data_IF_813348193048
#
_entry.id   IF_813348193048
#
_cell.length_a   1.000
_cell.length_b   1.000
_cell.length_c   1.000
_cell.angle_alpha   90.00
_cell.angle_beta   90.00
_cell.angle_gamma   90.00
#
_symmetry.space_group_name_H-M   'P 1'
#
loop_
_entity.id
_entity.type
_entity.pdbx_description
1 polymer ?
#
# COMPACT_ATOMS: atom_id res chain seq x y z
N UNK A 1 19.71 0.97 -7.47
CA UNK A 1 18.61 0.74 -7.66
C UNK A 1 17.71 -0.19 -7.28
N UNK A 2 17.90 -1.07 -7.09
CA UNK A 2 17.11 -2.02 -6.11
C UNK A 2 17.05 -1.27 -4.72
N UNK A 3 18.16 -1.08 -4.31
CA UNK A 3 18.03 -0.68 -2.77
C UNK A 3 17.03 0.17 -2.39
N UNK A 4 16.87 1.38 -3.39
CA UNK A 4 16.09 2.30 -3.70
C UNK A 4 14.60 1.95 -3.64
N UNK A 5 13.84 0.63 -4.76
CA UNK A 5 12.97 0.29 -4.66
C UNK A 5 12.24 -0.48 -3.26
N UNK A 6 13.38 -1.18 -2.62
CA UNK A 6 13.30 -1.71 -1.46
C UNK A 6 12.55 -0.90 -0.26
N UNK A 7 13.22 0.43 -0.01
CA UNK A 7 13.11 1.09 0.45
C UNK A 7 11.86 2.02 0.61
N UNK A 8 11.20 1.93 -0.92
CA UNK A 8 10.26 2.52 -1.41
C UNK A 8 8.60 1.80 -0.91
N UNK A 9 9.32 0.54 -1.42
CA UNK A 9 8.33 -0.32 -0.86
C UNK A 9 7.87 -0.88 0.37
N UNK A 10 9.00 -0.91 1.08
CA UNK A 10 8.82 -1.20 3.02
C UNK A 10 8.49 0.22 3.20
N UNK A 11 8.75 1.24 3.17
CA UNK A 11 7.90 2.56 3.46
C UNK A 11 6.30 2.56 3.17
N UNK A 12 6.08 2.56 1.62
CA UNK A 12 4.67 1.84 1.47
C UNK A 12 3.97 1.18 2.14
N UNK A 13 4.46 0.12 2.95
CA UNK A 13 4.28 -1.21 3.32
C UNK A 13 3.92 -0.43 5.03
N UNK A 14 4.72 -0.12 5.41
CA UNK A 14 5.45 0.88 6.82
C UNK A 14 3.92 1.53 7.03
N UNK A 15 3.23 2.65 6.12
CA UNK A 15 2.57 3.43 5.97
C UNK A 15 1.17 2.55 6.38
N UNK A 16 0.92 1.63 5.56
CA UNK A 16 -0.01 1.05 5.39
C UNK A 16 -0.91 0.54 6.67
N UNK A 17 0.12 -0.54 7.00
CA UNK A 17 0.70 -0.68 8.54
C UNK A 17 0.16 0.25 9.37
N UNK A 18 0.56 1.39 9.56
CA UNK A 18 0.24 2.18 10.86
C UNK A 18 -0.63 3.04 10.55
N UNK A 19 -1.48 2.58 9.48
CA UNK A 19 -2.87 3.74 8.94
C UNK A 19 -4.15 2.69 9.54
N UNK A 20 -3.65 1.26 9.71
CA UNK A 20 -4.98 0.17 10.19
C UNK A 20 -4.55 0.27 11.77
N UNK A 21 -3.83 0.69 12.85
CA UNK A 21 -3.94 0.31 14.14
C UNK A 21 -3.88 1.98 14.42
N UNK A 22 -4.67 1.73 16.11
CA UNK A 22 -5.44 2.24 16.94
C UNK A 22 -4.27 3.47 17.62
N UNK A 23 -5.03 4.52 17.55
CA UNK A 23 -3.54 5.99 17.94
C UNK A 23 -3.38 5.19 19.37
N UNK A 24 -3.86 4.41 20.42
CA UNK A 24 -3.29 3.66 21.32
C UNK A 24 -2.64 2.68 21.30
N UNK A 25 -2.83 2.01 20.28
CA UNK A 25 -2.23 0.79 20.07
C UNK A 25 -0.16 1.15 20.23
N UNK A 26 0.41 0.34 21.09
CA UNK A 26 1.93 -0.14 20.97
C UNK A 26 2.35 -0.59 20.02
N UNK A 27 1.60 -2.27 19.54
CA UNK A 27 2.25 -2.84 18.95
C UNK A 27 0.61 -4.12 17.84
N UNK A 28 1.35 -4.13 17.25
CA UNK A 28 -0.07 -5.18 16.73
C UNK A 28 0.65 -6.59 15.94
N UNK A 29 -0.20 -7.76 16.05
CA UNK A 29 0.26 -8.57 15.04
C UNK A 29 -0.84 -8.60 13.85
N UNK A 30 -0.12 -9.09 12.84
CA UNK A 30 -0.74 -8.62 11.33
C UNK A 30 -0.31 -9.41 10.56
N UNK A 31 -1.07 -9.86 9.13
CA UNK A 31 -0.75 -10.75 8.07
C UNK A 31 -0.27 -9.92 6.58
N UNK A 32 1.13 -10.16 6.91
CA UNK A 32 1.67 -9.55 5.40
C UNK A 32 2.30 -11.02 4.32
N UNK A 33 2.14 -10.09 2.82
CA UNK A 33 1.84 -11.31 1.59
C UNK A 33 2.94 -10.71 0.53
N UNK A 34 3.89 -11.25 -0.01
CA UNK A 34 4.59 -11.20 -0.85
C UNK A 34 4.30 -10.23 -2.28
N UNK A 35 2.72 -10.43 -2.65
CA UNK A 35 2.11 -9.67 -3.60
C UNK A 35 0.92 -9.16 -3.31
N UNK A 36 0.65 -8.12 -3.24
CA UNK A 36 -0.43 -7.12 -3.54
C UNK A 36 -0.88 -7.75 -3.51
N UNK A 37 -1.19 -8.42 -4.63
CA UNK A 37 -2.64 -9.52 -4.86
C UNK A 37 -2.89 -10.61 -4.36
N UNK A 38 -2.40 -10.99 -3.24
CA UNK A 38 -1.98 -11.80 -2.12
C UNK A 38 -2.80 -10.67 -0.75
N UNK A 39 -2.93 -9.73 -0.74
CA UNK A 39 -3.75 -9.11 0.15
C UNK A 39 -5.33 -9.95 0.26
N UNK A 40 -5.37 -9.62 1.34
CA UNK A 40 -7.11 -10.32 1.38
C UNK A 40 -7.63 -9.30 2.75
N UNK A 41 -9.28 -9.08 2.60
CA UNK A 41 -9.90 -8.65 3.51
C UNK A 41 -10.88 -9.61 3.60
N UNK A 42 -11.45 -10.78 4.67
CA UNK A 42 -11.99 -11.70 4.58
C UNK A 42 -13.47 -10.57 4.96
N UNK A 43 -14.03 -10.53 4.28
CA UNK A 43 -15.75 -10.12 4.36
C UNK A 43 -16.41 -10.86 5.12
N UNK A 44 -16.52 -12.09 5.52
CA UNK A 44 -16.97 -13.02 6.31
C UNK A 44 -16.05 -13.01 7.89
N UNK A 45 -15.34 -12.69 7.91
CA UNK A 45 -13.96 -13.00 9.38
C UNK A 45 -13.13 -11.67 9.68
N UNK A 46 -14.20 -10.51 9.84
CA UNK A 46 -13.71 -9.62 10.73
C UNK A 46 -12.65 -9.62 11.51
N UNK A 47 -12.50 -11.01 12.53
CA UNK A 47 -11.58 -10.97 13.47
C UNK A 47 -10.32 -11.23 12.90
N UNK A 48 -10.40 -11.55 11.96
CA UNK A 48 -9.00 -11.84 10.64
C UNK A 48 -8.41 -10.47 10.03
N UNK A 49 -7.55 -10.22 10.77
CA UNK A 49 -6.71 -9.25 10.62
C UNK A 49 -5.81 -9.08 8.80
N UNK A 50 -6.32 -8.04 8.38
CA UNK A 50 -5.89 -7.31 6.91
C UNK A 50 -4.66 -8.24 6.64
N UNK A 51 -4.43 -8.41 5.61
CA UNK A 51 -3.40 -8.90 4.78
C UNK A 51 -2.77 -7.59 4.13
N UNK A 52 -1.15 -7.01 4.33
CA UNK A 52 -0.65 -6.20 3.81
C UNK A 52 0.57 -7.02 2.77
N UNK A 53 0.09 -6.10 1.75
CA UNK A 53 0.96 -6.68 0.39
C UNK A 53 2.70 -5.86 0.36
N UNK A 54 3.48 -6.47 0.16
CA UNK A 54 5.08 -6.27 -0.55
C UNK A 54 5.21 -6.53 -1.84
N UNK A 55 6.51 -6.25 -2.10
CA UNK A 55 6.88 -6.17 -3.38
C UNK A 55 8.26 -7.50 -3.60
N UNK A 56 9.19 -6.94 -3.11
CA UNK A 56 10.82 -7.44 -3.12
C UNK A 56 10.52 -8.31 -2.02
N UNK A 57 11.53 -9.27 -1.77
CA UNK A 57 11.68 -10.52 -0.76
C UNK A 57 12.87 -9.60 0.30
N UNK A 58 13.60 -8.55 -0.37
CA UNK A 58 14.29 -8.11 0.91
C UNK A 58 13.24 -6.68 1.70
N UNK A 59 12.37 -6.59 1.33
CA UNK A 59 11.51 -5.32 2.34
C UNK A 59 11.58 -6.09 3.78
N UNK A 60 10.56 -7.30 4.14
CA UNK A 60 10.39 -7.55 5.62
C UNK A 60 11.75 -7.77 6.15
N UNK A 61 12.98 -8.31 5.51
CA UNK A 61 14.40 -7.99 6.12
C UNK A 61 14.64 -6.87 6.65
N UNK A 62 14.41 -5.57 5.77
CA UNK A 62 14.62 -4.09 5.87
C UNK A 62 13.95 -3.44 6.95
N UNK A 63 12.48 -4.27 6.99
CA UNK A 63 11.77 -3.80 8.53
C UNK A 63 12.24 -4.26 9.54
N UNK A 64 12.90 -5.51 9.79
CA UNK A 64 13.45 -6.50 10.98
C UNK A 64 14.45 -5.29 11.24
N UNK A 65 15.46 -5.25 9.98
CA UNK A 65 16.60 -4.46 10.43
C UNK A 65 16.73 -3.28 11.82
N UNK A 66 15.04 -2.84 10.79
CA UNK A 66 14.59 -1.57 11.56
C UNK A 66 13.76 -1.73 13.12
N UNK A 67 13.61 -2.83 13.41
CA UNK A 67 12.97 -3.34 14.46
C UNK A 67 11.46 -3.44 14.20
N UNK A 68 10.98 -2.82 12.71
CA UNK A 68 9.63 -2.32 12.44
C UNK A 68 9.07 -3.83 13.39
N UNK A 69 9.37 -4.37 12.18
CA UNK A 69 8.91 -6.51 12.76
C UNK A 69 10.11 -7.06 13.78
N UNK A 70 9.32 -6.71 14.91
CA UNK A 70 9.78 -7.86 15.98
C UNK A 70 10.16 -9.03 15.77
N UNK A 71 9.25 -10.31 15.26
CA UNK A 71 9.16 -11.49 14.80
C UNK A 71 8.49 -11.34 14.14
N UNK A 72 8.26 -12.77 13.91
CA UNK A 72 7.54 -13.52 12.45
C UNK A 72 7.37 -14.68 12.58
N UNK A 73 6.19 -15.26 12.33
CA UNK A 73 5.65 -16.70 11.39
C UNK A 73 5.63 -16.82 10.03
N UNK A 74 6.45 -17.93 9.33
CA UNK A 74 6.13 -17.88 7.91
C UNK A 74 5.52 -19.12 7.34
N UNK A 75 4.06 -18.96 6.71
CA UNK A 75 3.45 -20.19 6.09
C UNK A 75 2.07 -20.01 6.93
N UNK A 76 1.81 -19.27 8.23
CA UNK A 76 0.35 -18.86 9.08
C UNK A 76 0.03 -17.65 8.87
N UNK A 77 -1.51 -17.73 9.27
CA UNK A 77 -1.88 -16.22 9.53
C UNK A 77 -2.62 -16.33 10.42
N UNK A 78 -2.05 -14.92 11.06
CA UNK A 78 -2.75 -14.38 12.50
C UNK A 78 -4.15 -14.24 12.36
N UNK A 79 -5.01 -15.15 12.92
CA UNK A 79 -6.75 -15.11 13.57
C UNK A 79 -7.19 -14.35 14.41
N UNK A 80 -6.59 -13.75 15.48
CA UNK A 80 -6.98 -13.05 16.27
C UNK A 80 -6.01 -13.65 17.93
N UNK A 81 -6.71 -13.32 19.25
CA UNK A 81 -6.25 -13.81 20.57
C UNK A 81 -7.03 -14.33 21.35
N UNK A 82 -7.04 -14.91 21.97
CA UNK A 82 -7.54 -16.27 23.02
C UNK A 82 -6.67 -15.93 24.32
N UNK A 83 -8.00 -16.30 25.32
CA UNK A 83 -7.87 -16.77 26.36
C UNK A 83 -6.94 -18.31 26.48
N UNK A 84 -5.85 -18.84 27.62
CA UNK A 84 -5.30 -20.16 27.53
C UNK A 84 -6.12 -21.18 28.11
N UNK A 85 -7.76 -20.61 28.72
CA UNK A 85 -8.63 -21.82 29.43
C UNK A 85 -9.71 -21.21 28.47
N UNK A 86 -10.09 -21.14 27.19
CA UNK A 86 -10.91 -20.71 26.49
C UNK A 86 -11.32 -22.22 25.95
N UNK A 87 -12.14 -22.76 25.50
CA UNK A 87 -12.72 -24.10 24.75
C UNK A 87 -12.07 -24.08 23.72
N UNK A 88 -11.87 -23.26 22.89
CA UNK A 88 -11.34 -22.78 21.08
C UNK A 88 -9.66 -23.39 21.69
N UNK A 89 -8.96 -22.48 22.32
CA UNK A 89 -7.40 -23.08 22.67
C UNK A 89 -6.98 -24.39 23.33
N UNK A 90 -8.36 -25.45 23.65
CA UNK A 90 -7.71 -26.68 24.14
C UNK A 90 -8.01 -27.65 23.21
N UNK A 91 -8.68 -27.19 22.07
CA UNK A 91 -8.79 -28.13 20.34
C UNK A 91 -7.75 -27.66 19.56
N UNK A 92 -7.55 -26.22 19.44
CA UNK A 92 -6.36 -25.79 18.20
C UNK A 92 -4.94 -26.59 19.16
N UNK A 93 -4.57 -26.51 19.92
CA UNK A 93 -3.17 -26.83 20.14
C UNK A 93 -2.58 -28.23 20.07
N UNK A 94 -3.34 -29.00 19.24
CA UNK A 94 -3.31 -30.30 19.70
C UNK A 94 -2.29 -30.43 18.16
N UNK A 95 -2.29 -30.06 17.19
CA UNK A 95 -1.85 -29.98 15.56
C UNK A 95 -0.76 -28.63 15.50
N UNK A 96 -0.58 -27.98 16.61
CA UNK A 96 0.63 -26.73 16.23
C UNK A 96 1.95 -27.15 17.27
N UNK A 97 2.91 -28.35 16.76
CA UNK A 97 3.59 -28.93 17.35
C UNK A 97 5.48 -28.57 16.70
N UNK A 98 4.73 -26.68 16.57
CA UNK A 98 6.51 -26.13 16.20
C UNK A 98 5.99 -24.71 16.49
N UNK A 99 6.86 -24.23 17.51
CA UNK A 99 7.68 -23.35 17.93
C UNK A 99 6.86 -21.51 17.46
N UNK A 100 6.31 -21.20 18.56
CA UNK A 100 5.75 -19.48 18.67
C UNK A 100 7.03 -18.60 18.61
N UNK A 101 7.31 -18.37 17.90
CA UNK A 101 8.20 -17.14 18.64
C UNK A 101 7.39 -15.72 18.28
N UNK A 102 6.65 -15.53 17.80
CA UNK A 102 6.16 -14.57 18.11
C UNK A 102 5.15 -14.13 19.78
N UNK A 103 4.38 -15.14 20.12
CA UNK A 103 3.60 -15.32 21.29
C UNK A 103 4.50 -14.98 22.49
N UNK A 104 5.61 -16.20 22.34
CA UNK A 104 6.86 -15.68 23.35
C UNK A 104 7.69 -14.21 23.29
N UNK A 105 8.22 -13.61 21.87
CA UNK A 105 8.59 -12.44 22.23
C UNK A 105 7.34 -11.17 22.83
N UNK A 106 6.06 -11.72 22.34
CA UNK A 106 5.02 -10.61 22.44
C UNK A 106 4.53 -10.76 24.13
N UNK A 107 4.93 -11.68 25.06
CA UNK A 107 4.83 -11.67 26.72
C UNK A 107 5.66 -11.48 26.98
N UNK A 108 7.14 -11.45 26.76
CA UNK A 108 8.82 -11.00 27.38
C UNK A 108 8.58 -9.39 27.07
N UNK A 109 7.97 -8.48 25.76
CA UNK A 109 8.00 -7.49 25.77
C UNK A 109 6.58 -7.00 26.86
N UNK A 110 5.81 -7.72 27.37
CA UNK A 110 4.64 -7.14 28.07
C UNK A 110 3.65 -6.93 27.41
N UNK A 111 3.56 -6.97 25.89
CA UNK A 111 2.37 -6.66 24.90
C UNK A 111 1.37 -7.07 24.94
N UNK A 112 1.61 -8.96 25.34
CA UNK A 112 0.73 -10.03 25.39
C UNK A 112 0.75 -10.74 27.22
N UNK A 113 -0.65 -10.23 27.54
CA UNK A 113 -1.01 -10.99 28.77
C UNK A 113 -0.55 -12.37 28.90
N UNK A 114 0.09 -13.16 30.15
CA UNK A 114 0.58 -14.23 30.15
C UNK A 114 -0.53 -15.73 29.94
N UNK A 115 -1.73 -14.87 30.15
CA UNK A 115 -2.96 -15.73 30.12
C UNK A 115 -3.77 -16.11 28.51
N UNK A 116 -3.62 -15.03 27.38
CA UNK A 116 -3.60 -14.88 26.54
C UNK A 116 -2.61 -16.06 25.38
N UNK A 117 -3.33 -16.22 24.70
CA UNK A 117 -2.18 -16.90 23.11
C UNK A 117 -2.54 -16.45 22.23
N UNK A 118 -1.52 -16.65 20.47
CA UNK A 118 -1.87 -16.20 19.18
C UNK A 118 -2.53 -17.19 18.54
N UNK A 119 -3.70 -16.61 18.22
CA UNK A 119 -4.37 -17.80 17.18
C UNK A 119 -4.15 -17.74 15.93
N UNK A 120 -3.52 -18.76 15.14
CA UNK A 120 -3.26 -19.23 13.81
C UNK A 120 -3.81 -20.20 12.81
N UNK A 121 -3.90 -19.64 11.78
CA UNK A 121 -4.80 -20.35 10.74
C UNK A 121 -3.38 -20.94 10.01
N UNK A 122 -3.37 -22.28 8.90
CA UNK A 122 -2.63 -22.63 8.63
C UNK A 122 -3.51 -23.93 7.61
N UNK A 123 -3.10 -24.30 6.35
CA UNK A 123 -3.82 -24.99 5.90
C UNK A 123 -2.84 -26.18 5.86
N UNK A 124 -3.30 -27.29 6.21
CA UNK A 124 -2.34 -28.69 6.11
C UNK A 124 -2.59 -29.66 5.14
N UNK A 125 -3.49 -29.66 4.37
CA UNK A 125 -4.07 -29.98 2.65
C UNK A 125 -3.80 -29.27 1.59
N UNK A 126 -3.22 -28.06 1.92
CA UNK A 126 -2.25 -27.36 0.52
C UNK A 126 -3.07 -27.02 -0.73
N UNK A 127 -4.04 -26.43 -0.35
CA UNK A 127 -5.55 -26.04 -1.30
C UNK A 127 -5.67 -24.75 -1.72
N UNK A 128 -6.08 -24.40 -0.54
CA UNK A 128 -7.06 -23.16 -0.11
C UNK A 128 -6.00 -21.98 0.89
N UNK A 129 -5.34 -22.88 2.13
CA UNK A 129 -4.43 -21.15 3.08
C UNK A 129 -3.14 -20.75 2.90
N UNK A 130 -2.55 -20.27 3.68
CA UNK A 130 -1.19 -19.74 3.42
C UNK A 130 -0.26 -20.23 2.94
N UNK A 131 0.60 -20.01 2.30
CA UNK A 131 1.63 -20.49 1.29
C UNK A 131 3.05 -20.11 2.25
N UNK A 132 3.39 -21.08 2.48
CA UNK A 132 4.91 -21.20 3.09
C UNK A 132 6.08 -20.23 2.66
N UNK A 133 5.75 -20.30 1.31
CA UNK A 133 6.70 -19.18 0.94
C UNK A 133 5.73 -17.77 0.64
N UNK A 134 6.24 -16.87 0.81
CA UNK A 134 5.63 -15.24 0.27
C UNK A 134 4.43 -14.79 1.75
N UNK A 135 3.97 -15.45 2.35
CA UNK A 135 2.51 -15.11 3.61
C UNK A 135 3.57 -15.07 4.55
N UNK A 136 3.39 -14.32 5.77
CA UNK A 136 3.83 -14.59 6.94
C UNK A 136 2.88 -13.60 8.02
N UNK A 137 2.32 -14.13 9.44
CA UNK A 137 2.29 -13.19 10.78
C UNK A 137 3.23 -12.30 10.82
N UNK A 138 3.08 -11.44 11.54
CA UNK A 138 4.74 -10.54 11.90
C UNK A 138 4.24 -9.87 13.07
N UNK A 139 4.52 -9.68 14.44
CA UNK A 139 5.06 -8.82 15.32
C UNK A 139 5.36 -7.56 14.92
N UNK A 140 4.50 -6.34 14.74
CA UNK A 140 4.58 -5.01 14.52
C UNK A 140 4.83 -3.72 16.04
N UNK A 141 6.44 -3.33 16.19
CA UNK A 141 6.32 -2.57 16.96
C UNK A 141 6.07 -1.02 16.31
N UNK A 142 4.84 -0.26 16.66
CA UNK A 142 4.07 1.13 16.25
C UNK A 142 5.49 1.90 16.14
N UNK A 143 5.87 1.97 17.72
CA UNK A 143 6.86 3.22 18.12
C UNK A 143 8.42 2.94 16.77
N UNK A 144 8.87 1.77 16.92
CA UNK A 144 10.00 1.57 15.67
C UNK A 144 9.49 1.92 14.07
N UNK A 145 7.89 1.62 13.62
CA UNK A 145 7.21 1.75 13.26
C UNK A 145 7.38 3.10 12.41
N UNK A 146 6.77 3.72 13.49
CA UNK A 146 7.28 5.49 13.28
C UNK A 146 7.94 6.36 13.14
N UNK A 147 8.95 5.52 13.86
CA UNK A 147 11.05 5.87 13.60
C UNK A 147 10.99 5.95 12.25
N UNK A 148 11.04 4.30 11.74
CA UNK A 148 11.06 4.15 10.35
C UNK A 148 10.93 5.04 9.47
N UNK A 149 9.21 5.11 9.43
CA UNK A 149 8.44 5.94 8.73
C UNK A 149 9.30 8.02 8.72
N UNK A 150 9.41 7.94 9.70
CA UNK A 150 10.34 8.68 10.07
C UNK A 150 11.19 9.13 9.16
N UNK A 151 12.42 8.22 8.92
CA UNK A 151 13.63 8.54 8.76
C UNK A 151 13.68 8.19 7.49
N UNK A 152 12.81 7.28 6.91
CA UNK A 152 12.69 7.25 5.51
C UNK A 152 11.95 8.11 4.83
N UNK A 153 11.40 8.79 5.50
CA UNK A 153 10.19 10.01 4.57
C UNK A 153 11.73 11.16 4.82
N UNK A 154 12.05 11.49 5.88
CA UNK A 154 13.26 12.68 5.80
C UNK A 154 14.24 12.30 4.75
N UNK A 155 15.00 11.15 4.86
CA UNK A 155 16.10 11.10 3.52
C UNK A 155 15.53 10.53 2.41
N UNK A 156 14.41 10.73 2.46
CA UNK A 156 13.31 11.07 1.11
C UNK A 156 12.87 12.39 1.44
N UNK A 157 13.77 13.68 1.54
CA UNK A 157 13.73 15.06 0.88
C UNK A 157 13.57 14.68 -0.83
N UNK A 158 12.21 13.65 -1.69
CA UNK A 158 11.78 14.51 -2.23
C UNK A 158 10.64 15.40 -1.83
N UNK A 159 10.26 16.65 -2.49
CA UNK A 159 9.54 17.33 -1.58
C UNK A 159 8.19 17.00 -1.72
N UNK A 160 7.72 16.59 -0.33
CA UNK A 160 6.32 16.30 0.19
C UNK A 160 5.61 17.49 1.16
N UNK A 161 6.27 18.86 1.03
CA UNK A 161 5.58 19.87 1.54
C UNK A 161 5.04 20.15 0.24
N UNK A 162 3.72 20.37 0.33
CA UNK A 162 2.70 20.96 -0.57
C UNK A 162 2.10 20.05 -1.98
N UNK A 163 1.47 18.62 -1.57
CA UNK A 163 0.78 18.07 -2.34
C UNK A 163 -0.70 17.97 -1.75
N UNK A 164 -1.56 18.85 -2.42
CA UNK A 164 -2.70 18.84 -1.85
C UNK A 164 -4.07 17.68 -2.75
N UNK A 165 -2.77 16.63 -2.85
CA UNK A 165 -3.29 15.62 -3.32
C UNK A 165 -2.65 14.53 -3.21
N UNK A 166 -3.50 12.95 -3.28
CA UNK A 166 -3.06 12.09 -3.11
C UNK A 166 -3.65 11.15 -4.34
N UNK A 167 -2.92 9.65 -5.10
CA UNK A 167 -3.64 9.23 -5.61
C UNK A 167 -3.53 7.71 -5.35
N UNK A 168 -4.92 6.67 -5.25
CA UNK A 168 -4.03 5.17 -4.72
C UNK A 168 -5.34 4.80 -5.17
N UNK A 169 -4.99 3.22 -5.51
CA UNK A 169 -6.37 2.06 -6.44
C UNK A 169 -7.42 3.19 -7.30
N UNK A 170 -7.16 3.84 -8.21
CA UNK A 170 -7.96 4.43 -9.26
C UNK A 170 -8.43 5.72 -8.56
N UNK A 171 -8.42 5.97 -7.43
CA UNK A 171 -8.47 7.44 -6.78
C UNK A 171 -7.53 8.22 -6.56
N UNK A 172 -8.18 9.61 -6.86
CA UNK A 172 -7.02 10.95 -7.04
C UNK A 172 -8.00 11.46 -5.84
N UNK A 173 -7.74 11.68 -4.53
CA UNK A 173 -8.13 12.51 -3.52
C UNK A 173 -7.67 13.88 -3.83
N UNK A 174 -8.36 14.96 -4.14
CA UNK A 174 -7.77 16.19 -3.98
C UNK A 174 -8.25 16.83 -2.50
N UNK A 175 -7.34 17.93 -2.06
CA UNK A 175 -7.79 18.21 -0.32
C UNK A 175 -7.86 19.38 -0.95
N UNK A 176 -9.57 19.76 -0.23
CA UNK A 176 -10.33 21.35 -0.18
C UNK A 176 -9.61 22.20 0.93
N UNK A 177 -10.07 23.26 0.79
CA UNK A 177 -9.57 24.41 1.81
C UNK A 177 -10.05 24.29 2.93
N UNK A 178 -11.46 23.63 3.30
CA UNK A 178 -11.87 23.63 4.47
C UNK A 178 -10.96 21.99 5.29
N UNK A 179 -9.91 21.68 4.73
CA UNK A 179 -9.60 20.50 4.92
C UNK A 179 -9.80 19.14 4.73
N UNK A 180 -10.83 19.22 4.02
CA UNK A 180 -11.31 17.95 3.65
C UNK A 180 -11.02 17.14 2.24
N UNK A 181 -11.45 15.81 1.98
CA UNK A 181 -10.86 15.96 0.66
C UNK A 181 -12.17 15.49 -0.37
N UNK A 182 -11.85 15.33 -1.46
CA UNK A 182 -12.70 15.36 -2.36
C UNK A 182 -12.11 14.33 -3.32
N UNK A 183 -12.93 12.93 -4.58
CA UNK A 183 -12.10 12.33 -4.81
C UNK A 183 -12.69 12.10 -6.46
N UNK A 184 -11.81 12.43 -6.95
CA UNK A 184 -12.12 11.52 -8.76
C UNK A 184 -11.74 10.25 -8.79
N UNK A 185 -12.73 9.68 -9.03
CA UNK A 185 -12.70 8.13 -9.20
C UNK A 185 -12.56 7.82 -10.86
N UNK A 186 -11.36 6.68 -10.64
CA UNK A 186 -11.39 5.66 -11.88
C UNK A 186 -10.94 4.77 -11.79
N UNK A 187 -11.63 4.32 -10.17
CA UNK A 187 -11.79 2.43 -10.34
C UNK A 187 -12.31 2.15 -11.02
N UNK A 188 -13.18 2.36 -11.79
CA UNK A 188 -14.45 2.27 -12.93
C UNK A 188 -13.34 2.18 -14.69
N UNK A 189 -12.66 2.52 -14.53
CA UNK A 189 -11.68 3.09 -15.78
C UNK A 189 -10.59 1.97 -16.15
N UNK A 190 -10.67 0.73 -15.88
CA UNK A 190 -9.70 -0.36 -15.65
C UNK A 190 -8.82 -0.06 -16.68
N UNK A 191 -9.24 -0.54 -17.75
CA UNK A 191 -8.56 -0.26 -19.22
C UNK A 191 -7.82 0.50 -19.61
N UNK A 192 -8.16 1.93 -18.73
CA UNK A 192 -7.54 3.30 -19.26
C UNK A 192 -7.02 3.86 -18.19
N UNK A 193 -7.28 3.89 -17.21
CA UNK A 193 -6.22 3.84 -16.06
C UNK A 193 -4.89 4.09 -15.97
N UNK A 194 -4.21 3.39 -16.76
CA UNK A 194 -2.74 3.29 -16.77
C UNK A 194 -1.99 4.48 -17.70
N UNK A 195 -3.54 4.97 -18.85
CA UNK A 195 -2.55 6.02 -19.29
C UNK A 195 -2.70 7.13 -18.36
N UNK A 196 -3.81 7.73 -17.30
CA UNK A 196 -3.76 8.66 -16.52
C UNK A 196 -2.34 8.33 -15.84
N UNK A 197 -2.04 6.95 -15.11
CA UNK A 197 -1.15 6.96 -14.07
C UNK A 197 0.44 7.45 -14.79
N UNK A 198 0.12 7.15 -16.08
CA UNK A 198 1.73 7.23 -16.43
C UNK A 198 1.66 8.76 -16.70
N UNK A 199 1.39 9.90 -17.07
CA UNK A 199 1.14 11.20 -16.81
C UNK A 199 1.39 11.80 -15.39
N UNK A 200 0.49 10.94 -14.13
CA UNK A 200 0.42 11.30 -12.94
C UNK A 200 1.94 10.88 -12.04
N UNK A 201 2.45 9.50 -12.31
CA UNK A 201 3.80 9.13 -11.75
C UNK A 201 4.64 9.99 -12.13
N UNK A 202 4.47 9.85 -13.62
CA UNK A 202 5.85 10.84 -14.16
C UNK A 202 6.02 12.19 -13.47
N UNK A 203 4.78 13.19 -13.62
CA UNK A 203 4.53 14.34 -12.75
C UNK A 203 5.14 14.09 -11.04
N UNK A 204 4.21 13.35 -10.72
CA UNK A 204 4.79 12.81 -9.08
C UNK A 204 6.41 12.46 -9.18
N UNK A 205 6.40 11.70 -9.98
CA UNK A 205 8.11 10.94 -9.57
C UNK A 205 9.01 12.16 -9.93
N UNK A 206 8.99 12.97 -10.92
CA UNK A 206 10.36 13.99 -11.25
C UNK A 206 9.38 15.40 -11.15
N UNK A 207 8.59 15.60 -10.55
CA UNK A 207 7.96 17.27 -10.45
C UNK A 207 8.01 17.89 -11.56
N UNK A 208 7.86 17.51 -12.92
CA UNK A 208 7.89 18.18 -13.72
C UNK A 208 6.27 18.38 -14.65
N UNK A 209 5.78 18.99 -15.24
CA UNK A 209 4.48 19.34 -16.11
C UNK A 209 4.78 19.04 -17.25
N UNK A 210 5.86 18.77 -18.15
CA UNK A 210 6.03 18.63 -19.58
C UNK A 210 6.76 17.68 -19.48
N UNK A 211 5.69 16.70 -20.49
CA UNK A 211 6.14 14.88 -21.05
C UNK A 211 6.23 15.09 -22.00
N UNK A 212 7.50 14.39 -22.95
CA UNK A 212 7.08 13.72 -24.43
C UNK A 212 6.56 12.25 -24.54
N UNK A 213 6.44 12.30 -25.70
CA UNK A 213 5.93 10.79 -26.67
C UNK A 213 6.78 9.69 -25.91
N UNK A 214 7.70 9.86 -25.92
CA UNK A 214 8.51 8.33 -25.46
C UNK A 214 8.64 8.26 -23.96
N UNK A 215 8.88 9.14 -23.15
CA UNK A 215 8.71 9.33 -21.65
C UNK A 215 7.42 8.17 -21.01
N UNK A 216 5.82 8.55 -21.58
CA UNK A 216 5.31 8.65 -21.84
C UNK A 216 4.84 7.20 -21.86
N UNK A 217 5.31 6.82 -23.08
CA UNK A 217 5.25 5.45 -23.90
C UNK A 217 5.41 4.35 -22.33
N UNK A 218 6.96 4.74 -22.03
CA UNK A 218 8.04 4.04 -21.74
C UNK A 218 7.55 3.92 -20.05
N UNK A 219 6.56 4.56 -19.32
CA UNK A 219 5.78 4.65 -18.02
C UNK A 219 4.67 3.68 -18.19
N UNK A 220 4.12 3.83 -19.74
CA UNK A 220 3.09 2.88 -19.64
C UNK A 220 3.59 1.62 -19.98
N UNK A 221 4.63 1.05 -20.46
CA UNK A 221 5.43 -0.22 -20.70
C UNK A 221 5.80 -0.42 -19.54
N UNK A 222 6.53 0.46 -18.35
CA UNK A 222 6.73 -0.31 -17.20
C UNK A 222 5.66 -0.61 -16.21
N UNK A 223 4.31 0.45 -16.15
CA UNK A 223 2.72 0.01 -15.41
C UNK A 223 2.28 -1.43 -16.12
N UNK A 224 2.39 -1.68 -17.65
CA UNK A 224 1.16 -2.25 -17.74
C UNK A 224 2.14 -3.57 -18.20
N UNK A 225 3.37 -3.53 -18.12
CA UNK A 225 4.07 -4.60 -19.45
C UNK A 225 3.48 -4.87 -20.50
N UNK A 226 3.03 -4.11 -21.48
CA UNK A 226 2.40 -3.72 -21.97
C UNK A 226 3.32 -2.62 -23.14
N UNK A 227 3.84 -2.99 -24.56
CA UNK A 227 4.21 -1.99 -25.40
C UNK A 227 2.85 -1.39 -26.55
N UNK A 228 2.58 -0.42 -26.75
CA UNK A 228 1.09 0.13 -27.24
C UNK A 228 1.97 1.18 -28.30
N UNK A 229 1.11 1.81 -29.25
CA UNK A 229 1.93 2.60 -30.39
C UNK A 229 1.07 4.14 -29.79
N UNK A 230 1.63 4.88 -30.54
CA UNK A 230 1.58 6.79 -29.81
C UNK A 230 -0.53 7.13 -30.02
N UNK A 231 -0.92 6.32 -31.03
CA UNK A 231 -2.23 6.38 -31.57
C UNK A 231 -2.71 5.72 -30.59
N UNK A 232 -2.90 4.69 -30.34
CA UNK A 232 -3.41 3.96 -29.18
C UNK A 232 -3.83 4.77 -27.99
N UNK A 233 -2.39 5.26 -27.29
CA UNK A 233 -2.27 5.54 -26.06
C UNK A 233 -3.02 7.32 -26.38
N UNK A 234 -3.06 8.18 -27.28
CA UNK A 234 -3.49 9.23 -27.09
C UNK A 234 -5.59 8.72 -27.56
N UNK A 235 -5.60 7.91 -27.87
CA UNK A 235 -7.32 7.53 -28.06
C UNK A 235 -7.80 6.93 -26.99
N UNK A 236 -6.61 6.37 -25.82
CA UNK A 236 -7.27 6.09 -24.55
C UNK A 236 -6.98 7.38 -23.90
N UNK A 237 -6.18 8.36 -23.65
CA UNK A 237 -6.53 9.63 -22.97
C UNK A 237 -7.93 10.33 -23.17
N UNK A 238 -8.15 10.58 -24.68
CA UNK A 238 -9.64 11.22 -24.48
C UNK A 238 -10.70 10.30 -23.73
N UNK A 239 -10.62 9.11 -24.00
CA UNK A 239 -11.52 8.01 -23.59
C UNK A 239 -11.65 8.61 -22.12
N UNK A 240 -10.64 8.67 -21.36
CA UNK A 240 -10.66 8.36 -19.91
C UNK A 240 -11.64 9.57 -19.23
N UNK A 241 -11.00 11.22 -20.04
CA UNK A 241 -11.86 12.59 -19.49
C UNK A 241 -13.28 12.40 -19.81
N UNK A 242 -13.96 11.46 -20.53
CA UNK A 242 -15.29 11.11 -20.97
C UNK A 242 -15.75 10.32 -19.77
N UNK A 243 -14.77 9.63 -19.27
CA UNK A 243 -15.55 8.63 -17.74
C UNK A 243 -14.94 8.59 -16.60
N UNK A 244 -14.18 10.10 -16.38
CA UNK A 244 -14.47 10.67 -14.86
C UNK A 244 -15.76 10.96 -14.60
N UNK A 245 -15.96 10.02 -13.76
CA UNK A 245 -17.29 9.80 -12.96
C UNK A 245 -17.50 10.90 -11.82
N UNK A 246 -18.48 11.45 -11.05
CA UNK A 246 -18.44 11.97 -10.11
C UNK A 246 -17.85 13.28 -9.86
N UNK A 247 -17.02 14.02 -10.75
CA UNK A 247 -16.29 15.02 -10.14
C UNK A 247 -17.43 16.45 -10.50
N UNK A 248 -17.45 16.87 -9.16
CA UNK A 248 -17.90 18.31 -9.12
C UNK A 248 -17.00 19.51 -10.32
N UNK A 249 -17.46 20.15 -10.88
CA UNK A 249 -17.06 20.78 -11.97
C UNK A 249 -15.61 21.79 -11.56
N UNK A 250 -15.43 22.30 -10.52
CA UNK A 250 -14.80 22.74 -10.46
C UNK A 250 -13.23 22.31 -9.77
N UNK A 251 -12.94 21.04 -9.73
CA UNK A 251 -12.19 19.74 -9.48
C UNK A 251 -11.02 19.38 -10.87
N UNK A 252 -12.56 19.39 -12.34
CA UNK A 252 -12.14 19.00 -13.25
C UNK A 252 -11.07 20.02 -13.94
N UNK A 253 -11.44 21.26 -13.20
CA UNK A 253 -10.56 22.73 -14.09
C UNK A 253 -9.05 22.70 -13.09
N UNK A 254 -9.00 21.62 -11.82
CA UNK A 254 -7.41 21.94 -11.16
C UNK A 254 -6.48 20.59 -12.05
N UNK A 255 -6.75 19.73 -12.82
CA UNK A 255 -6.28 18.86 -13.56
C UNK A 255 -5.83 19.24 -14.65
N UNK A 256 -4.58 20.11 -15.33
CA UNK A 256 -4.32 20.60 -16.21
C UNK A 256 -3.92 19.25 -17.29
N UNK A 257 -4.69 18.70 -18.14
CA UNK A 257 -3.99 17.46 -19.05
C UNK A 257 -4.12 17.71 -20.31
N UNK A 258 -3.18 18.53 -21.15
CA UNK A 258 -3.48 19.22 -22.01
C UNK A 258 -1.90 18.88 -23.08
N UNK A 259 -2.18 19.56 -24.43
CA UNK A 259 -0.91 19.59 -25.07
C UNK A 259 -0.55 20.87 -25.50
N UNK A 260 1.17 20.90 -24.92
CA UNK A 260 1.70 22.13 -25.57
C UNK A 260 2.07 22.05 -26.71
N UNK A 261 1.61 22.99 -27.35
CA UNK A 261 2.10 23.54 -29.38
C UNK A 261 2.91 24.23 -29.17
N UNK A 262 3.96 24.76 -28.23
CA UNK A 262 5.02 25.53 -28.23
C UNK A 262 5.96 24.55 -27.93
N UNK A 263 5.60 23.82 -26.77
CA UNK A 263 6.62 22.47 -26.93
C UNK A 263 7.14 21.24 -27.35
N UNK A 264 5.81 21.22 -27.88
CA UNK A 264 5.55 19.68 -29.10
C UNK A 264 5.40 18.73 -27.35
N UNK A 265 4.94 19.10 -26.39
CA UNK A 265 4.75 18.07 -24.93
C UNK A 265 3.35 18.30 -24.80
N UNK A 266 3.17 17.23 -23.98
CA UNK A 266 1.83 17.19 -23.02
C UNK A 266 2.42 17.41 -21.70
N UNK A 267 1.30 18.54 -20.85
CA UNK A 267 1.40 19.43 -19.98
C UNK A 267 0.48 18.55 -19.10
N UNK A 268 0.89 18.50 -17.85
CA UNK A 268 0.32 17.41 -16.71
C UNK A 268 0.64 18.00 -15.79
N UNK A 269 -0.36 18.33 -15.04
CA UNK A 269 -0.05 19.12 -13.52
C UNK A 269 -1.58 18.73 -12.74
N UNK A 270 -1.39 19.19 -11.17
CA UNK A 270 -2.25 19.36 -10.36
C UNK A 270 -2.35 20.64 -9.66
N UNK A 271 -3.32 21.91 -10.19
CA UNK A 271 -3.31 23.05 -9.24
C UNK A 271 -3.21 23.10 -7.85
N UNK A 272 -2.34 24.07 -7.20
CA UNK A 272 -2.78 23.72 -6.07
C UNK A 272 -4.10 24.38 -5.14
N UNK A 273 -4.43 24.60 -3.91
CA UNK A 273 -5.84 25.19 -3.96
C UNK A 273 -5.23 26.71 -4.15
N UNK A 274 -6.43 27.09 -4.84
CA UNK A 274 -6.26 28.39 -5.71
C UNK A 274 -7.46 29.03 -4.58
N UNK A 275 -6.86 30.25 -4.08
CA UNK A 275 -7.79 31.53 -3.76
C UNK A 275 -8.51 31.96 -4.71
N UNK A 276 -9.72 31.62 -4.71
CA UNK A 276 -10.73 32.19 -5.24
C UNK A 276 -12.38 31.45 -5.06
#
# INVERSE_FOLDING_TARGET
>A
MEENAVISDALRLAKAILGSLLPKERWAIINIAKDKRESFVLEGYPSIPTSFGYTYDKTPLLLEKYMVIEDKVGGWWFMGISDIDSYWARYIRQNLTTVNDIEWTAHEKGYLEKTKLVEYYYDDKGSTGPRMHGQAAVLINKRALEKFINKFSKNRDMPLHRRDHVYENGELRLKLQDGSYCTLDLSKADEYRPVFESFYYLYRDTNRYLFDRAELLAKYKELTRKEVDWRFFIKQKSSIVGKMINTKPCLKNRIIWEFDKEEKKYRFGILPLSDK
#
